data_IF_950593780461
#
_entry.id   IF_950593780461
#
_cell.length_a   1.000
_cell.length_b   1.000
_cell.length_c   1.000
_cell.angle_alpha   90.00
_cell.angle_beta   90.00
_cell.angle_gamma   90.00
#
_symmetry.space_group_name_H-M   'P 1'
#
loop_
_entity.id
_entity.type
_entity.pdbx_description
1 polymer ?
#
# COMPACT_ATOMS: atom_id res chain seq x y z
N UNK A 1 -18.11 5.33 -18.23
CA UNK A 1 -18.80 5.77 -16.59
C UNK A 1 -19.15 4.51 -16.11
N UNK A 2 -18.37 4.07 -15.03
CA UNK A 2 -18.19 2.77 -13.89
C UNK A 2 -19.90 2.36 -13.80
N UNK A 3 -20.17 1.25 -14.03
CA UNK A 3 -21.39 0.97 -13.72
C UNK A 3 -21.38 0.61 -12.03
N UNK A 4 -22.10 1.38 -11.25
CA UNK A 4 -22.29 1.14 -9.76
C UNK A 4 -22.92 -0.10 -9.68
N UNK A 5 -22.45 -0.96 -8.72
CA UNK A 5 -23.85 -2.15 -8.67
C UNK A 5 -23.71 -1.91 -6.79
N UNK A 6 -24.54 -1.63 -6.38
CA UNK A 6 -25.26 -1.97 -5.01
C UNK A 6 -25.46 -3.28 -4.50
N UNK A 7 -24.48 -3.29 -3.59
CA UNK A 7 -24.36 -4.20 -2.52
C UNK A 7 -24.37 -4.22 -1.02
N UNK A 8 -25.43 -5.21 -0.68
CA UNK A 8 -25.99 -5.03 0.97
C UNK A 8 -24.49 -6.25 1.89
N UNK A 9 -24.05 -5.11 2.90
CA UNK A 9 -23.09 -5.84 3.68
C UNK A 9 -23.54 -5.98 4.55
N UNK A 10 -23.62 -7.01 5.26
CA UNK A 10 -23.63 -7.29 6.44
C UNK A 10 -22.78 -7.47 7.23
N UNK A 11 -22.84 -6.54 8.61
CA UNK A 11 -21.83 -6.05 9.51
C UNK A 11 -22.16 -6.25 10.84
N UNK A 12 -20.69 -6.98 11.62
CA UNK A 12 -21.19 -6.77 12.96
C UNK A 12 -21.13 -5.59 13.93
N UNK A 13 -22.51 -5.53 14.67
CA UNK A 13 -22.51 -4.28 14.77
C UNK A 13 -21.99 -3.67 15.77
N UNK A 14 -21.03 -4.24 16.44
CA UNK A 14 -20.00 -3.52 16.85
C UNK A 14 -18.36 -2.97 16.20
N UNK A 15 -18.18 -3.51 14.81
CA UNK A 15 -17.40 -3.43 13.87
C UNK A 15 -18.53 -1.93 12.85
N UNK A 16 -19.95 -2.07 12.64
CA UNK A 16 -20.55 -1.14 12.20
C UNK A 16 -20.58 0.17 13.18
N UNK A 17 -20.69 -0.10 14.35
CA UNK A 17 -20.43 0.90 15.25
C UNK A 17 -19.31 2.22 15.31
N UNK A 18 -17.80 1.23 15.38
CA UNK A 18 -16.40 1.85 15.19
C UNK A 18 -16.23 2.33 13.80
N UNK A 19 -16.81 1.87 12.84
CA UNK A 19 -16.86 2.51 11.37
C UNK A 19 -17.63 3.60 11.15
N UNK A 20 -18.21 3.73 11.83
CA UNK A 20 -19.41 4.87 11.51
C UNK A 20 -18.71 5.95 12.43
N UNK A 21 -17.86 5.94 13.70
CA UNK A 21 -17.37 6.31 14.17
C UNK A 21 -15.94 7.23 13.81
N UNK A 22 -15.62 6.42 13.00
CA UNK A 22 -14.21 6.76 12.19
C UNK A 22 -14.65 7.50 10.62
N UNK A 23 -15.88 7.29 10.20
CA UNK A 23 -16.37 7.94 9.10
C UNK A 23 -16.72 9.01 9.45
N UNK A 24 -17.28 9.42 10.50
CA UNK A 24 -17.80 10.46 10.79
C UNK A 24 -16.35 11.80 11.57
N UNK A 25 -15.60 11.20 12.32
CA UNK A 25 -14.61 11.94 12.58
C UNK A 25 -13.75 11.98 11.02
N UNK A 26 -13.61 11.25 10.23
CA UNK A 26 -12.96 12.13 9.08
C UNK A 26 -13.95 12.43 7.92
N UNK A 27 -15.22 12.92 8.65
CA UNK A 27 -16.24 13.79 7.29
C UNK A 27 -16.47 13.40 6.43
N UNK A 28 -16.58 11.84 6.25
CA UNK A 28 -17.14 11.03 5.28
C UNK A 28 -18.23 9.98 5.46
N UNK A 29 -18.89 9.74 4.38
CA UNK A 29 -20.07 8.51 4.48
C UNK A 29 -19.42 7.21 5.33
N UNK A 30 -20.48 6.56 5.66
CA UNK A 30 -20.17 5.03 5.87
C UNK A 30 -19.78 4.26 4.85
N UNK A 31 -20.29 4.91 3.57
CA UNK A 31 -20.32 3.89 2.59
C UNK A 31 -18.98 4.20 1.45
N UNK A 32 -18.65 5.85 1.53
CA UNK A 32 -17.60 6.00 0.75
C UNK A 32 -16.26 5.62 2.05
N UNK A 33 -16.66 5.70 3.25
CA UNK A 33 -15.24 4.87 4.25
C UNK A 33 -14.74 3.73 3.18
N UNK A 34 -15.71 2.72 3.25
CA UNK A 34 -16.13 1.44 3.23
C UNK A 34 -14.93 0.86 1.64
N UNK A 35 -15.81 1.95 0.91
CA UNK A 35 -15.16 2.32 -0.69
C UNK A 35 -13.61 2.33 -0.82
N UNK A 36 -12.99 3.55 0.22
CA UNK A 36 -11.96 3.61 0.28
C UNK A 36 -11.43 2.49 1.02
N UNK A 37 -11.41 2.08 2.03
CA UNK A 37 -10.95 0.88 2.11
C UNK A 37 -11.02 -0.69 1.79
N UNK A 38 -11.69 -0.69 1.07
CA UNK A 38 -11.82 -1.95 0.17
C UNK A 38 -10.77 -1.64 -0.84
N UNK A 39 -10.70 -0.58 -2.04
CA UNK A 39 -9.75 0.57 -2.66
C UNK A 39 -7.97 0.31 -1.78
N UNK A 40 -8.22 0.58 -0.51
CA UNK A 40 -6.70 0.54 -0.16
C UNK A 40 -6.20 -0.65 0.16
N UNK A 41 -6.95 -1.91 0.13
CA UNK A 41 -6.88 -3.29 0.33
C UNK A 41 -6.38 -3.99 -0.58
N UNK A 42 -7.19 -3.99 -1.32
CA UNK A 42 -7.09 -4.57 -3.02
C UNK A 42 -5.45 -3.71 -3.58
N UNK A 43 -5.55 -2.53 -3.67
CA UNK A 43 -4.40 -1.67 -3.86
C UNK A 43 -3.06 -2.21 -2.93
N UNK A 44 -2.84 -2.75 -1.41
CA UNK A 44 -1.68 -3.62 -0.96
C UNK A 44 -1.47 -4.75 -1.34
N UNK A 45 -2.84 -5.52 -1.61
CA UNK A 45 -2.46 -7.00 -2.02
C UNK A 45 -1.89 -7.20 -3.41
N UNK A 46 -2.38 -6.58 -4.34
CA UNK A 46 -2.03 -6.08 -5.57
C UNK A 46 -0.22 -5.58 -5.74
N UNK A 47 0.17 -4.82 -4.36
CA UNK A 47 1.38 -4.63 -4.65
C UNK A 47 2.18 -5.46 -4.71
N UNK A 48 2.04 -6.10 -2.66
CA UNK A 48 2.72 -7.45 -2.54
C UNK A 48 2.62 -8.52 -3.74
N UNK A 49 1.47 -9.03 -4.76
CA UNK A 49 1.83 -9.63 -5.56
C UNK A 49 2.85 -8.77 -6.67
N UNK A 50 2.42 -7.93 -7.09
CA UNK A 50 3.72 -6.95 -7.96
C UNK A 50 5.16 -6.72 -7.61
N UNK A 51 5.25 -7.02 -6.61
CA UNK A 51 6.85 -6.94 -5.97
C UNK A 51 7.18 -8.50 -6.14
N UNK A 52 6.35 -9.55 -5.89
CA UNK A 52 6.78 -10.60 -5.95
C UNK A 52 7.21 -11.08 -7.51
N UNK A 53 6.37 -10.45 -8.35
CA UNK A 53 6.28 -10.67 -10.02
C UNK A 53 7.77 -10.12 -10.32
N UNK A 54 7.61 -8.74 -9.88
CA UNK A 54 9.63 -7.81 -10.02
C UNK A 54 10.35 -8.44 -9.72
N UNK A 55 10.89 -9.16 -8.40
CA UNK A 55 11.42 -9.85 -8.11
C UNK A 55 12.27 -10.35 -8.50
N UNK A 56 10.94 -11.59 -9.13
CA UNK A 56 11.73 -13.27 -10.57
C UNK A 56 12.72 -12.22 -11.18
N UNK A 57 12.37 -11.28 -12.17
CA UNK A 57 12.88 -10.44 -12.88
C UNK A 57 14.15 -9.74 -12.56
N UNK A 58 14.04 -9.74 -11.24
CA UNK A 58 15.29 -9.15 -10.74
C UNK A 58 16.70 -10.15 -10.84
N UNK A 59 18.27 -9.28 -11.05
CA UNK A 59 19.39 -9.87 -10.70
C UNK A 59 20.07 -9.35 -9.57
N UNK A 60 20.11 -10.07 -8.29
CA UNK A 60 20.44 -9.74 -7.00
C UNK A 60 22.02 -9.76 -7.21
N UNK A 61 22.61 -10.75 -7.60
CA UNK A 61 24.28 -10.73 -8.00
C UNK A 61 24.70 -9.64 -8.55
N UNK A 62 23.62 -9.35 -9.88
CA UNK A 62 24.39 -8.34 -10.20
C UNK A 62 23.79 -6.84 -9.70
N UNK A 63 22.97 -6.33 -9.07
CA UNK A 63 22.95 -5.37 -8.13
C UNK A 63 23.78 -5.48 -7.03
N UNK A 64 24.19 -6.71 -6.26
CA UNK A 64 25.24 -6.47 -5.75
C UNK A 64 26.64 -5.89 -5.98
N UNK A 65 26.83 -6.40 -7.04
CA UNK A 65 28.18 -6.08 -7.78
C UNK A 65 28.12 -4.79 -8.32
N UNK A 66 26.88 -3.60 -8.75
CA UNK A 66 26.95 -2.39 -8.85
C UNK A 66 26.73 -1.52 -7.60
N UNK A 67 26.45 -1.96 -6.58
CA UNK A 67 26.52 -1.72 -5.18
C UNK A 67 27.91 -1.48 -4.32
N UNK A 68 28.60 -2.84 -5.06
CA UNK A 68 30.40 -3.01 -4.20
C UNK A 68 30.96 -2.51 -5.23
N UNK A 69 30.80 -1.66 -6.21
CA UNK A 69 31.69 -1.08 -7.49
C UNK A 69 32.98 -0.80 -6.80
N UNK A 70 34.08 -0.87 -7.65
CA UNK A 70 35.02 0.28 -7.27
C UNK A 70 34.85 1.99 -7.84
N UNK A 71 34.40 2.97 -6.97
CA UNK A 71 34.66 4.10 -7.65
C UNK A 71 32.82 4.57 -7.62
N UNK A 72 32.63 5.97 -7.44
CA UNK A 72 31.43 6.22 -7.36
C UNK A 72 31.39 7.67 -7.05
N UNK A 73 30.54 8.62 -6.19
CA UNK A 73 30.42 9.81 -5.21
C UNK A 73 30.74 9.48 -3.88
N UNK A 74 31.35 10.12 -3.39
CA UNK A 74 31.53 10.11 -1.85
C UNK A 74 29.76 9.94 -1.08
N UNK A 75 29.72 9.98 0.17
CA UNK A 75 28.46 10.13 0.90
C UNK A 75 28.40 11.38 1.13
N UNK A 76 27.11 12.02 0.89
CA UNK A 76 26.86 13.33 0.86
C UNK A 76 26.95 13.52 2.73
N UNK A 77 27.36 14.83 2.77
CA UNK A 77 27.48 15.31 4.00
C UNK A 77 25.71 14.93 4.91
N UNK A 78 25.58 13.95 6.06
CA UNK A 78 24.83 13.28 6.45
C UNK A 78 24.51 12.10 6.41
N UNK A 79 24.87 11.11 5.39
CA UNK A 79 25.34 9.88 4.80
C UNK A 79 26.55 9.13 5.80
N UNK A 80 26.98 9.88 6.58
CA UNK A 80 27.70 9.49 7.18
C UNK A 80 27.23 8.10 8.35
N UNK A 81 27.86 6.96 8.25
CA UNK A 81 27.89 5.86 9.05
C UNK A 81 27.81 6.34 10.91
N UNK A 82 26.63 6.38 11.74
CA UNK A 82 27.19 6.27 12.57
C UNK A 82 27.47 5.17 13.86
#
# INVERSE_FOLDING_TARGET
>A
MGTTSNYALRLPASLKQSVEQVARDDGTSLNQFIVTAIAEKLAAIKTADYFQERAKRGNLDAALALLNRTGGMPPQAGDEIL
#
